data_IF_265899319523
#
_entry.id   IF_265899319523
#
_cell.length_a   1.000
_cell.length_b   1.000
_cell.length_c   1.000
_cell.angle_alpha   90.00
_cell.angle_beta   90.00
_cell.angle_gamma   90.00
#
_symmetry.space_group_name_H-M   'P 1'
#
loop_
_entity.id
_entity.type
_entity.pdbx_description
1 polymer ?
#
# COMPACT_ATOMS: atom_id res chain seq x y z
N UNK A 1 34.06 -12.66 0.82
CA UNK A 1 32.48 -12.71 0.64
C UNK A 1 32.39 -13.62 1.16
N UNK A 2 32.91 -15.28 0.67
CA UNK A 2 31.77 -17.03 0.39
C UNK A 2 32.43 -17.09 1.99
N UNK A 3 33.65 -16.50 2.52
CA UNK A 3 33.54 -17.10 3.97
C UNK A 3 32.94 -16.67 5.39
N UNK A 4 32.31 -15.49 5.13
CA UNK A 4 31.13 -14.72 5.58
C UNK A 4 29.85 -15.60 5.50
N UNK A 5 29.32 -15.77 4.32
CA UNK A 5 27.92 -16.58 4.07
C UNK A 5 27.85 -18.12 4.87
N UNK A 6 29.17 -18.80 4.94
CA UNK A 6 29.22 -20.06 5.68
C UNK A 6 28.82 -19.94 6.67
N UNK A 7 29.03 -19.00 7.97
CA UNK A 7 29.11 -18.95 9.18
C UNK A 7 27.44 -18.44 9.46
N UNK A 8 26.99 -17.97 8.54
CA UNK A 8 25.63 -17.71 8.31
C UNK A 8 24.29 -18.31 7.89
N UNK A 9 24.95 -19.59 7.87
CA UNK A 9 24.24 -20.52 7.34
C UNK A 9 24.17 -21.79 8.37
N UNK A 10 25.06 -21.66 8.60
CA UNK A 10 25.67 -23.09 10.19
C UNK A 10 24.90 -22.39 11.36
N UNK A 11 24.64 -20.87 11.44
CA UNK A 11 23.98 -20.32 12.51
C UNK A 11 22.73 -20.53 12.33
N UNK A 12 22.03 -20.19 11.34
CA UNK A 12 20.57 -20.50 10.98
C UNK A 12 20.19 -22.44 10.87
N UNK A 13 20.79 -23.16 11.09
CA UNK A 13 20.49 -24.52 11.40
C UNK A 13 20.67 -24.52 12.77
N UNK A 14 21.55 -24.29 13.04
CA UNK A 14 21.89 -24.10 14.80
C UNK A 14 20.05 -23.63 15.48
N UNK A 15 19.99 -22.05 15.21
CA UNK A 15 18.88 -21.52 15.39
C UNK A 15 17.69 -22.43 14.80
N UNK A 16 17.15 -22.85 14.05
CA UNK A 16 15.77 -23.98 13.39
C UNK A 16 16.11 -25.02 14.56
N UNK A 17 17.45 -25.51 14.65
CA UNK A 17 17.54 -26.94 15.75
C UNK A 17 17.01 -26.23 17.17
N UNK A 18 17.27 -25.42 17.56
CA UNK A 18 17.23 -24.79 18.76
C UNK A 18 15.56 -23.97 18.71
N UNK A 19 15.10 -23.77 17.83
CA UNK A 19 13.83 -23.49 17.66
C UNK A 19 13.03 -24.50 17.48
N UNK A 20 13.46 -25.86 16.86
CA UNK A 20 12.55 -27.26 17.20
C UNK A 20 12.89 -27.72 18.77
N UNK A 21 13.53 -27.87 19.30
CA UNK A 21 14.03 -28.42 20.71
C UNK A 21 12.82 -27.63 21.76
N UNK A 22 12.97 -25.96 20.80
CA UNK A 22 12.22 -25.31 21.75
C UNK A 22 10.37 -25.34 21.41
N UNK A 23 9.97 -25.48 20.32
CA UNK A 23 8.48 -25.93 20.08
C UNK A 23 7.74 -26.97 20.55
N UNK A 24 8.96 -27.75 20.97
CA UNK A 24 8.54 -28.95 21.76
C UNK A 24 8.91 -28.91 23.39
N UNK A 25 8.85 -28.43 24.03
CA UNK A 25 8.36 -27.95 25.27
C UNK A 25 7.56 -26.77 25.92
N UNK A 26 6.96 -26.24 24.70
CA UNK A 26 5.91 -25.45 24.61
C UNK A 26 4.54 -25.68 24.46
N UNK A 27 4.11 -26.35 26.30
CA UNK A 27 2.54 -26.47 26.54
C UNK A 27 1.82 -25.56 25.69
N UNK A 28 1.02 -26.60 25.12
CA UNK A 28 0.31 -25.82 24.15
C UNK A 28 -0.56 -24.70 24.59
N UNK A 29 -0.01 -23.44 24.44
CA UNK A 29 -0.64 -22.30 24.33
C UNK A 29 -2.04 -22.36 24.25
N UNK A 30 -3.15 -22.38 25.04
CA UNK A 30 -4.40 -22.92 25.19
C UNK A 30 -5.05 -21.52 24.31
N UNK A 31 -5.10 -22.01 23.20
CA UNK A 31 -6.07 -20.56 22.20
C UNK A 31 -6.73 -20.39 22.59
N UNK A 32 -7.02 -18.81 22.65
CA UNK A 32 -8.20 -18.19 23.08
C UNK A 32 -9.44 -18.45 22.41
N UNK A 33 -10.62 -19.24 22.53
CA UNK A 33 -11.77 -19.22 21.80
C UNK A 33 -12.96 -18.20 22.09
N UNK A 34 -12.58 -17.47 22.31
CA UNK A 34 -13.75 -16.04 22.33
C UNK A 34 -13.33 -15.13 21.56
N UNK A 35 -14.33 -14.15 21.46
CA UNK A 35 -13.83 -12.75 20.51
C UNK A 35 -12.49 -12.25 20.98
N UNK A 36 -11.63 -12.15 20.24
CA UNK A 36 -10.43 -11.28 20.32
C UNK A 36 -10.34 -9.86 20.67
N UNK A 37 -11.77 -9.28 20.45
CA UNK A 37 -12.33 -7.26 20.37
C UNK A 37 -13.17 -7.82 20.79
N UNK A 38 -13.69 -6.48 21.76
CA UNK A 38 -15.10 -6.05 22.43
C UNK A 38 -14.94 -4.20 22.54
N UNK A 39 -15.98 -3.80 22.70
CA UNK A 39 -15.71 -1.95 22.54
C UNK A 39 -14.71 -1.67 23.87
N UNK A 40 -14.19 -1.27 23.36
CA UNK A 40 -13.13 -0.55 24.54
C UNK A 40 -11.92 -1.18 25.25
N UNK A 41 -12.13 -3.19 24.37
CA UNK A 41 -11.02 -4.06 24.85
C UNK A 41 -10.43 -4.22 23.43
N UNK A 42 -9.42 -4.00 24.04
CA UNK A 42 -8.39 -4.99 22.39
C UNK A 42 -6.95 -5.50 22.79
N UNK A 43 -6.88 -6.94 22.19
CA UNK A 43 -5.53 -7.86 22.65
C UNK A 43 -4.17 -7.38 22.22
N UNK A 44 -3.67 -6.99 23.11
CA UNK A 44 -2.16 -6.75 22.87
C UNK A 44 -1.91 -7.90 22.89
N UNK A 45 -0.18 -8.32 21.85
CA UNK A 45 0.48 -9.27 21.64
C UNK A 45 1.71 -9.02 21.97
N UNK A 46 2.11 -7.89 21.96
CA UNK A 46 3.85 -7.66 21.87
C UNK A 46 4.12 -7.41 23.15
N UNK A 47 3.44 -6.48 24.21
CA UNK A 47 3.57 -6.78 25.47
C UNK A 47 4.88 -5.13 25.81
N UNK A 48 5.26 -4.96 24.46
CA UNK A 48 5.91 -3.61 24.55
C UNK A 48 5.67 -2.03 24.73
N UNK A 49 6.89 -1.11 25.56
CA UNK A 49 6.53 0.00 25.46
C UNK A 49 6.61 1.14 24.36
N UNK A 50 5.38 0.67 24.11
CA UNK A 50 5.27 1.57 21.85
C UNK A 50 5.77 2.85 22.16
N UNK A 51 4.65 3.33 22.64
CA UNK A 51 4.94 5.13 22.82
C UNK A 51 6.04 5.57 23.33
N UNK A 52 6.73 4.63 24.34
CA UNK A 52 8.51 5.00 24.76
C UNK A 52 9.09 4.58 23.53
N UNK A 53 8.95 3.31 22.84
CA UNK A 53 9.91 2.81 21.86
C UNK A 53 10.09 4.15 20.64
N UNK A 54 8.97 4.38 20.39
CA UNK A 54 8.59 5.56 19.07
C UNK A 54 9.29 6.75 19.43
N UNK A 55 9.19 7.54 21.08
CA UNK A 55 9.73 8.55 21.58
C UNK A 55 11.08 8.37 21.23
N UNK A 56 11.83 7.47 21.98
CA UNK A 56 13.09 7.25 21.83
C UNK A 56 13.55 6.91 21.01
N UNK A 57 13.09 6.88 19.66
CA UNK A 57 13.75 6.56 18.10
C UNK A 57 13.37 7.84 17.80
N UNK A 58 12.46 8.55 17.89
CA UNK A 58 12.31 9.86 17.46
C UNK A 58 13.19 11.06 18.04
N UNK A 59 13.76 10.91 19.10
CA UNK A 59 14.79 11.16 19.78
C UNK A 59 16.35 11.54 19.10
N UNK A 60 16.87 10.36 18.97
CA UNK A 60 17.57 9.90 18.06
C UNK A 60 17.60 10.06 16.43
N UNK A 61 16.70 10.15 16.10
CA UNK A 61 16.48 10.86 14.29
C UNK A 61 16.54 12.37 14.67
N UNK A 62 15.88 12.74 15.53
CA UNK A 62 16.24 14.55 15.77
C UNK A 62 17.54 14.89 15.83
N UNK A 63 18.46 14.20 16.65
CA UNK A 63 19.76 14.35 16.90
C UNK A 63 20.57 14.04 15.37
N UNK A 64 20.27 13.05 14.61
CA UNK A 64 20.99 12.37 13.40
C UNK A 64 21.05 13.71 12.48
N UNK A 65 22.43 14.18 12.12
CA UNK A 65 23.02 14.74 10.76
C UNK A 65 23.47 14.50 9.89
N UNK A 66 23.36 13.29 9.66
CA UNK A 66 23.86 12.59 8.78
C UNK A 66 22.55 12.03 7.27
N UNK A 67 22.38 12.53 6.46
CA UNK A 67 20.69 12.57 5.66
C UNK A 67 20.78 10.85 5.71
N UNK A 68 21.38 10.04 4.99
CA UNK A 68 20.91 8.82 5.25
C UNK A 68 21.34 7.79 6.07
N UNK A 69 21.89 7.99 7.20
CA UNK A 69 21.78 7.55 8.54
C UNK A 69 20.18 7.83 9.00
N UNK A 70 19.50 9.41 8.89
CA UNK A 70 18.38 9.94 9.04
C UNK A 70 17.41 9.26 8.49
N UNK A 71 17.46 8.86 7.29
CA UNK A 71 16.86 8.41 5.98
C UNK A 71 16.07 6.51 6.64
N UNK A 72 17.57 6.39 6.78
CA UNK A 72 17.35 4.55 7.75
C UNK A 72 17.00 4.65 8.52
N UNK A 73 16.54 5.49 9.81
CA UNK A 73 15.84 5.39 11.39
C UNK A 73 14.48 5.95 11.34
N UNK A 74 14.23 6.53 10.04
CA UNK A 74 13.28 6.82 9.24
C UNK A 74 12.18 6.25 8.94
N UNK A 75 13.09 5.10 7.84
CA UNK A 75 12.62 4.41 7.73
C UNK A 75 12.39 2.48 8.65
N UNK A 76 13.17 2.91 9.63
CA UNK A 76 12.80 1.77 11.06
C UNK A 76 11.63 2.17 11.58
N UNK A 77 11.76 3.79 12.12
CA UNK A 77 10.44 4.08 12.48
C UNK A 77 9.10 4.02 12.03
N UNK A 78 9.24 3.64 10.52
CA UNK A 78 8.21 3.68 10.32
C UNK A 78 7.38 1.75 10.22
N UNK A 79 8.55 1.10 9.91
CA UNK A 79 8.35 -0.41 10.35
C UNK A 79 8.16 -0.61 11.89
N UNK A 80 8.54 0.11 12.40
CA UNK A 80 8.36 -0.11 13.73
C UNK A 80 7.04 0.03 14.13
N UNK A 81 6.66 1.33 13.69
CA UNK A 81 4.94 1.84 13.70
C UNK A 81 3.75 0.72 13.51
N UNK A 82 4.43 0.13 12.03
CA UNK A 82 3.62 -0.67 11.25
C UNK A 82 3.64 -2.01 11.59
N UNK A 83 4.47 -2.72 12.62
CA UNK A 83 4.63 -4.22 13.49
C UNK A 83 4.15 -3.77 14.99
N UNK A 84 3.52 -2.66 15.63
CA UNK A 84 3.81 -2.76 17.10
C UNK A 84 2.26 -2.34 17.32
N UNK A 85 1.63 -3.04 18.16
CA UNK A 85 0.51 -3.01 18.66
C UNK A 85 -0.17 -1.23 19.03
N UNK A 86 -1.47 -1.14 18.72
CA UNK A 86 -2.00 0.20 18.77
C UNK A 86 -2.04 0.34 20.49
N UNK A 87 -1.46 1.63 20.47
CA UNK A 87 -1.56 2.35 21.88
C UNK A 87 -2.50 3.31 21.49
N UNK A 88 -3.47 4.11 22.56
CA UNK A 88 -4.08 5.32 21.95
C UNK A 88 -3.51 6.58 21.28
N UNK A 89 -2.42 6.72 21.58
CA UNK A 89 -1.36 7.43 20.83
C UNK A 89 -1.01 7.34 19.29
N UNK A 90 -0.37 6.03 19.22
CA UNK A 90 -0.20 5.26 17.74
C UNK A 90 -1.47 5.36 16.48
N UNK A 91 -3.04 4.96 17.49
CA UNK A 91 -3.83 4.93 16.79
C UNK A 91 -4.18 6.20 16.36
N UNK A 92 -3.77 7.23 17.17
CA UNK A 92 -4.34 8.42 16.71
C UNK A 92 -3.51 9.08 15.82
N UNK A 93 -1.99 9.02 15.85
CA UNK A 93 -1.08 9.07 14.91
C UNK A 93 -1.65 8.63 13.42
N UNK A 94 -1.94 7.20 13.43
CA UNK A 94 -2.42 7.04 11.84
C UNK A 94 -3.47 7.35 11.39
N UNK A 95 -4.06 8.22 12.12
CA UNK A 95 -5.47 8.67 12.08
C UNK A 95 -4.71 10.08 11.44
N UNK A 96 -3.82 11.15 11.54
CA UNK A 96 -2.97 12.02 11.07
C UNK A 96 -2.19 11.15 10.16
N UNK A 97 -1.81 10.63 9.38
CA UNK A 97 -0.98 10.18 8.57
C UNK A 97 -1.44 10.30 7.34
N UNK A 98 -0.73 11.40 6.47
CA UNK A 98 -1.02 11.94 5.84
C UNK A 98 -1.67 10.97 4.51
N UNK A 99 -0.32 10.03 4.22
CA UNK A 99 -0.60 8.75 3.06
C UNK A 99 -2.17 7.66 3.28
N UNK A 100 -2.69 7.67 4.86
CA UNK A 100 -3.80 7.35 4.67
C UNK A 100 -4.98 7.65 4.33
N UNK A 101 -5.77 6.50 3.52
CA UNK A 101 -6.91 6.89 2.73
C UNK A 101 -8.24 8.08 2.68
N UNK A 102 -8.22 7.86 3.93
CA UNK A 102 -9.22 9.17 4.41
C UNK A 102 -8.84 10.15 4.52
N UNK A 103 -7.41 10.90 4.45
CA UNK A 103 -6.46 12.31 4.48
C UNK A 103 -6.36 12.66 3.04
N UNK A 104 -6.27 12.49 2.25
CA UNK A 104 -5.99 12.66 1.01
C UNK A 104 -7.28 12.57 -0.08
N UNK A 105 -8.03 10.88 -0.04
CA UNK A 105 -9.29 11.13 -1.12
C UNK A 105 -10.24 11.74 -0.92
N UNK A 106 -10.88 12.39 0.03
CA UNK A 106 -11.76 13.21 0.24
C UNK A 106 -11.34 14.41 -0.80
N UNK A 107 -10.32 15.24 -0.71
CA UNK A 107 -9.75 16.46 -0.94
C UNK A 107 -9.71 15.95 -2.57
N UNK A 108 -9.15 14.68 -3.67
CA UNK A 108 -9.47 14.31 -4.37
C UNK A 108 -10.50 14.24 -5.53
N UNK A 109 -11.27 13.70 -4.37
CA UNK A 109 -12.61 13.45 -4.56
C UNK A 109 -13.63 14.79 -5.11
N UNK A 110 -13.35 15.80 -4.28
CA UNK A 110 -13.94 17.31 -4.43
C UNK A 110 -13.17 17.90 -5.51
N UNK A 111 -11.63 17.83 -5.71
CA UNK A 111 -10.76 18.32 -6.97
C UNK A 111 -11.13 17.87 -8.29
N UNK A 112 -11.68 16.55 -8.34
CA UNK A 112 -12.45 15.75 -9.73
C UNK A 112 -13.81 16.26 -9.82
N UNK A 113 -14.48 16.20 -8.42
CA UNK A 113 -15.97 16.56 -9.03
C UNK A 113 -15.98 18.39 -9.11
N UNK A 114 -14.94 19.19 -9.07
CA UNK A 114 -14.90 20.58 -9.20
C UNK A 114 -14.36 20.67 -10.36
N UNK A 115 -13.15 19.69 -10.96
CA UNK A 115 -12.67 19.77 -12.81
C UNK A 115 -13.74 19.63 -13.42
N UNK A 116 -14.64 18.40 -12.82
CA UNK A 116 -16.23 18.04 -13.82
C UNK A 116 -17.06 19.39 -14.19
N UNK A 117 -17.36 20.00 -12.85
CA UNK A 117 -17.97 21.36 -12.95
C UNK A 117 -17.00 22.80 -14.05
N UNK A 118 -16.44 22.22 -14.09
CA UNK A 118 -16.03 22.88 -14.61
C UNK A 118 -15.15 22.58 -16.55
N UNK A 119 -15.89 21.72 -16.72
CA UNK A 119 -15.80 20.88 -18.06
C UNK A 119 -14.74 19.94 -18.36
N UNK A 120 -14.36 19.72 -17.40
CA UNK A 120 -13.09 18.36 -17.03
C UNK A 120 -13.84 17.23 -16.72
N UNK A 121 -14.35 16.80 -17.67
CA UNK A 121 -14.83 15.47 -17.47
C UNK A 121 -13.96 13.86 -18.07
N UNK A 122 -12.63 14.21 -18.02
CA UNK A 122 -11.92 13.16 -18.70
C UNK A 122 -11.39 12.09 -17.68
N UNK A 123 -11.42 11.86 -16.41
CA UNK A 123 -10.85 11.31 -15.49
C UNK A 123 -12.22 10.75 -15.21
N UNK A 124 -12.30 9.37 -14.51
CA UNK A 124 -13.16 8.45 -13.65
C UNK A 124 -12.55 8.29 -12.22
N UNK A 125 -13.52 8.03 -10.97
CA UNK A 125 -13.02 7.78 -10.09
C UNK A 125 -13.78 6.76 -9.89
N UNK A 126 -13.40 5.72 -9.56
CA UNK A 126 -14.39 3.91 -8.79
C UNK A 126 -15.09 4.57 -8.24
N UNK A 127 -16.43 4.25 -8.13
CA UNK A 127 -16.77 3.64 -6.41
C UNK A 127 -16.26 3.37 -5.42
N UNK A 128 -16.05 4.46 -4.42
CA UNK A 128 -15.06 3.71 -3.44
C UNK A 128 -16.04 4.24 -1.66
N UNK A 129 -15.43 3.43 -1.09
CA UNK A 129 -16.09 3.09 0.43
C UNK A 129 -14.86 3.15 1.22
N UNK A 130 -14.64 3.72 2.43
CA UNK A 130 -13.51 4.35 3.10
C UNK A 130 -14.23 3.99 4.79
N UNK A 131 -13.72 3.33 5.70
CA UNK A 131 -13.81 3.17 6.53
C UNK A 131 -12.83 2.72 7.78
N UNK A 132 -12.69 4.06 8.64
CA UNK A 132 -11.49 3.82 9.86
C UNK A 132 -12.00 2.89 10.82
N UNK A 133 -11.37 2.07 10.79
CA UNK A 133 -11.82 1.36 12.05
C UNK A 133 -11.84 1.77 13.57
N UNK A 134 -12.34 1.44 14.50
CA UNK A 134 -12.37 1.59 15.44
C UNK A 134 -11.00 0.85 16.57
N UNK A 135 -10.67 1.58 16.83
CA UNK A 135 -9.36 1.08 17.48
C UNK A 135 -8.96 -1.05 18.08
N UNK A 136 -9.89 -1.25 18.57
CA UNK A 136 -10.29 -2.54 18.59
C UNK A 136 -10.19 -3.20 17.60
N UNK A 137 -10.49 -2.70 16.80
CA UNK A 137 -11.41 -3.84 14.77
C UNK A 137 -9.57 -3.30 14.62
N UNK A 138 -9.05 -2.13 14.24
CA UNK A 138 -7.80 -2.17 13.75
C UNK A 138 -7.07 -2.73 14.69
N UNK A 139 -6.25 -3.34 16.26
CA UNK A 139 -5.69 -3.92 16.56
C UNK A 139 -6.46 -5.42 16.47
N UNK A 140 -7.21 -5.85 15.78
CA UNK A 140 -7.63 -7.41 15.74
C UNK A 140 -6.87 -7.26 14.46
N UNK A 141 -7.06 -6.45 13.58
CA UNK A 141 -6.31 -6.49 11.97
C UNK A 141 -5.18 -6.69 12.17
N UNK A 142 -4.13 -6.21 12.82
CA UNK A 142 -2.81 -6.51 12.99
C UNK A 142 -2.28 -7.55 13.55
N UNK A 143 -3.38 -8.44 14.53
CA UNK A 143 -2.58 -9.65 14.86
C UNK A 143 -2.50 -10.53 13.73
N UNK A 144 -1.87 -11.29 13.27
CA UNK A 144 -1.30 -11.96 12.11
C UNK A 144 -2.25 -13.51 12.19
N UNK A 145 -2.66 -13.50 10.57
CA UNK A 145 -4.03 -13.87 10.33
C UNK A 145 -4.08 -15.49 10.83
N UNK A 146 -2.61 -16.06 11.06
CA UNK A 146 -2.68 -17.66 11.68
C UNK A 146 -2.72 -17.94 13.56
N UNK A 147 -2.41 -16.10 13.59
CA UNK A 147 -3.22 -16.19 15.55
C UNK A 147 -4.72 -16.11 15.72
N UNK A 148 -5.33 -15.99 14.64
CA UNK A 148 -7.16 -15.05 15.07
C UNK A 148 -7.15 -16.49 15.11
N UNK A 149 -8.91 -16.52 15.68
CA UNK A 149 -9.37 -17.69 15.81
C UNK A 149 -10.67 -17.57 14.89
N UNK A 150 -11.40 -18.51 14.40
CA UNK A 150 -12.82 -18.44 14.05
C UNK A 150 -14.05 -17.53 14.01
N UNK A 151 -14.00 -17.56 15.66
CA UNK A 151 -15.05 -17.17 16.03
C UNK A 151 -15.17 -15.10 15.74
N UNK A 152 -13.54 -14.93 15.90
CA UNK A 152 -13.23 -13.14 16.00
C UNK A 152 -13.41 -13.27 14.46
N UNK A 153 -12.83 -14.24 13.34
CA UNK A 153 -12.96 -13.67 11.94
C UNK A 153 -14.73 -13.91 11.65
N UNK A 154 -15.22 -14.52 12.17
CA UNK A 154 -17.05 -14.41 11.42
C UNK A 154 -17.42 -13.00 12.04
N UNK A 155 -17.19 -12.89 13.42
CA UNK A 155 -17.50 -11.76 13.89
C UNK A 155 -16.92 -10.23 13.23
N UNK A 156 -15.89 -10.41 12.80
CA UNK A 156 -15.27 -9.18 11.97
C UNK A 156 -15.87 -9.31 10.62
N UNK A 157 -16.05 -10.29 10.04
CA UNK A 157 -16.75 -10.41 8.70
C UNK A 157 -18.11 -10.01 8.67
N UNK A 158 -18.94 -10.57 9.89
CA UNK A 158 -20.23 -9.61 9.98
C UNK A 158 -20.39 -8.10 9.95
N UNK A 159 -19.69 -7.54 11.53
CA UNK A 159 -19.52 -6.15 11.35
C UNK A 159 -19.11 -5.51 9.91
N UNK A 160 -17.83 -6.05 9.26
CA UNK A 160 -17.94 -5.29 7.87
C UNK A 160 -18.90 -5.31 6.93
N UNK A 161 -19.41 -6.31 6.69
CA UNK A 161 -20.50 -6.78 5.83
C UNK A 161 -21.78 -5.56 5.99
N UNK A 162 -21.77 -5.49 7.49
CA UNK A 162 -23.40 -4.49 7.48
C UNK A 162 -22.41 -3.30 7.02
N UNK A 163 -21.47 -2.32 7.52
CA UNK A 163 -20.72 -1.14 7.87
C UNK A 163 -20.30 -1.00 5.88
N UNK A 164 -20.24 -1.77 5.08
CA UNK A 164 -19.81 -1.78 3.70
C UNK A 164 -21.12 -1.35 2.70
N UNK A 165 -21.76 -2.56 3.26
CA UNK A 165 -23.14 -2.70 2.51
C UNK A 165 -23.09 -2.25 1.23
N UNK A 166 -21.95 -3.71 0.79
CA UNK A 166 -21.92 -4.42 -0.88
C UNK A 166 -22.87 -4.69 -1.61
N UNK A 167 -22.58 -4.42 -2.72
CA UNK A 167 -23.73 -5.13 -3.55
C UNK A 167 -23.18 -6.80 -3.81
N UNK A 168 -24.05 -7.76 -3.73
CA UNK A 168 -23.89 -8.98 -3.59
C UNK A 168 -23.23 -9.91 -5.50
N UNK A 169 -23.38 -8.26 -6.26
CA UNK A 169 -23.05 -9.26 -7.50
C UNK A 169 -21.39 -8.62 -8.05
N UNK A 170 -21.35 -7.25 -7.44
CA UNK A 170 -20.17 -6.83 -7.89
C UNK A 170 -18.71 -7.92 -7.65
N UNK A 171 -17.96 -6.78 -8.12
CA UNK A 171 -16.42 -7.53 -8.11
C UNK A 171 -15.65 -6.29 -6.49
N UNK A 172 -15.06 -6.38 -6.12
CA UNK A 172 -14.42 -5.38 -5.73
C UNK A 172 -12.83 -5.57 -5.60
N UNK A 173 -12.30 -4.16 -5.19
CA UNK A 173 -10.62 -4.15 -5.01
C UNK A 173 -10.59 -3.91 -3.88
N UNK A 174 -10.06 -4.47 -3.03
CA UNK A 174 -9.71 -3.99 -1.40
C UNK A 174 -8.24 -3.44 -1.42
N UNK A 175 -8.07 -2.59 0.04
CA UNK A 175 -7.00 -1.96 0.18
C UNK A 175 -6.93 -1.70 1.88
N UNK A 176 -5.81 -1.25 2.40
CA UNK A 176 -5.99 -0.40 3.32
C UNK A 176 -5.47 0.73 2.96
N UNK A 177 -5.54 1.75 3.97
CA UNK A 177 -5.53 2.86 4.07
C UNK A 177 -4.58 3.64 3.13
N UNK A 178 -3.00 2.95 3.05
CA UNK A 178 -1.81 3.11 2.76
C UNK A 178 -1.30 2.23 1.04
N UNK A 179 -1.48 1.13 1.17
CA UNK A 179 -1.04 -0.18 0.91
C UNK A 179 -2.21 -1.14 0.06
N UNK A 180 -1.57 -1.60 -1.20
CA UNK A 180 -2.45 -2.36 -1.99
C UNK A 180 -1.64 -3.59 -1.96
N UNK A 181 -2.19 -4.89 -1.59
CA UNK A 181 -1.43 -5.74 -1.56
C UNK A 181 -1.10 -6.52 -3.45
N UNK A 182 -0.86 -5.64 -4.44
CA UNK A 182 -0.69 -5.82 -5.89
C UNK A 182 0.54 -7.12 -6.05
N UNK A 183 1.26 -7.36 -5.56
CA UNK A 183 1.88 -8.34 -5.47
C UNK A 183 1.41 -9.32 -5.16
N UNK A 184 0.20 -9.84 -4.22
CA UNK A 184 -0.39 -11.27 -4.08
C UNK A 184 -1.42 -10.46 -4.54
N UNK A 185 -2.16 -9.99 -5.89
CA UNK A 185 -2.97 -9.26 -6.35
C UNK A 185 -4.65 -10.03 -6.09
N UNK A 186 -4.84 -11.48 -6.52
CA UNK A 186 -5.59 -11.66 -5.92
C UNK A 186 -6.21 -11.37 -4.27
N UNK A 187 -5.62 -11.55 -3.58
CA UNK A 187 -5.84 -10.92 -2.22
C UNK A 187 -6.42 -9.48 -2.27
N UNK A 188 -6.37 -8.72 -3.06
CA UNK A 188 -6.78 -7.27 -3.19
C UNK A 188 -8.14 -7.51 -4.34
N UNK A 189 -8.46 -8.58 -4.68
CA UNK A 189 -9.50 -8.85 -5.48
C UNK A 189 -10.78 -9.79 -4.49
N UNK A 190 -11.85 -8.79 -4.17
CA UNK A 190 -12.88 -9.81 -3.73
C UNK A 190 -14.35 -10.02 -4.76
N UNK A 191 -14.34 -10.98 -5.26
CA UNK A 191 -15.48 -11.84 -5.82
C UNK A 191 -16.76 -12.16 -5.65
N UNK A 192 -17.94 -11.85 -6.02
CA UNK A 192 -19.31 -12.20 -5.85
C UNK A 192 -19.81 -13.21 -4.49
N UNK A 193 -19.23 -14.75 -5.03
CA UNK A 193 -19.49 -15.50 -4.38
C UNK A 193 -18.23 -15.04 -2.70
N UNK A 194 -17.55 -14.94 -2.71
CA UNK A 194 -16.16 -14.43 -1.26
C UNK A 194 -16.64 -13.22 -0.54
N UNK A 195 -17.89 -12.30 -0.97
CA UNK A 195 -17.90 -11.01 0.38
C UNK A 195 -18.32 -11.61 1.80
N UNK A 196 -18.25 -12.55 2.09
CA UNK A 196 -18.66 -13.24 3.37
C UNK A 196 -17.68 -13.27 4.09
N UNK A 197 -15.84 -13.59 3.66
CA UNK A 197 -14.65 -13.39 3.89
C UNK A 197 -14.43 -12.15 3.87
N UNK A 198 -14.95 -10.80 3.52
CA UNK A 198 -14.32 -9.75 3.52
C UNK A 198 -13.53 -9.04 4.35
N UNK A 199 -13.69 -9.65 5.63
CA UNK A 199 -12.33 -9.25 6.94
C UNK A 199 -10.76 -10.29 6.94
N UNK A 200 -11.32 -11.33 6.26
CA UNK A 200 -10.10 -11.79 6.44
C UNK A 200 -9.72 -11.46 5.17
N UNK A 201 -9.50 -11.05 4.31
CA UNK A 201 -8.96 -10.29 2.83
C UNK A 201 -8.53 -8.84 3.66
N UNK A 202 -9.23 -8.53 4.09
CA UNK A 202 -8.16 -7.20 4.87
C UNK A 202 -7.01 -7.46 5.60
N UNK A 203 -7.58 -8.55 6.62
CA UNK A 203 -6.58 -9.08 7.70
C UNK A 203 -4.90 -9.66 6.63
N UNK A 204 -5.70 -10.20 5.65
CA UNK A 204 -4.12 -11.09 5.20
C UNK A 204 -3.37 -9.54 4.05
N UNK A 205 -4.22 -8.49 3.54
CA UNK A 205 -3.50 -7.17 3.16
C UNK A 205 -3.02 -6.55 4.12
N UNK A 206 -3.23 -6.41 5.50
CA UNK A 206 -2.86 -5.55 6.43
C UNK A 206 -1.60 -5.85 7.08
N UNK A 207 -1.06 -8.01 7.07
CA UNK A 207 -0.38 -8.22 8.14
C UNK A 207 0.60 -8.32 6.51
N UNK A 208 0.48 -7.88 5.58
CA UNK A 208 1.49 -7.96 3.98
C UNK A 208 2.37 -6.81 4.43
N UNK A 209 0.97 -5.62 4.47
CA UNK A 209 1.26 -4.15 4.58
C UNK A 209 2.00 -3.74 6.09
N UNK A 210 1.94 -4.70 6.66
CA UNK A 210 2.82 -4.73 8.37
C UNK A 210 4.85 -4.95 7.96
N UNK A 211 4.54 -6.03 7.18
CA UNK A 211 5.57 -6.70 6.66
C UNK A 211 6.90 -5.70 6.07
N UNK A 212 5.68 -4.55 5.01
CA UNK A 212 6.85 -3.84 4.40
C UNK A 212 6.96 -2.85 4.81
N UNK A 213 6.23 -2.19 6.19
CA UNK A 213 6.33 -0.87 7.12
C UNK A 213 5.49 0.06 6.00
N UNK A 214 4.40 -0.46 5.24
CA UNK A 214 3.01 0.24 4.83
C UNK A 214 1.93 -0.16 5.94
N UNK A 215 1.78 -0.09 7.05
CA UNK A 215 1.23 -0.51 8.26
C UNK A 215 0.15 0.32 9.22
N UNK A 216 0.90 1.64 8.82
CA UNK A 216 0.35 2.76 9.71
C UNK A 216 -0.54 3.75 9.20
N UNK A 217 -1.87 2.79 9.43
CA UNK A 217 -3.18 3.42 9.18
C UNK A 217 -3.97 2.65 9.18
N UNK A 218 -5.60 3.05 9.67
CA UNK A 218 -6.34 2.18 10.94
C UNK A 218 -7.83 2.21 9.73
N UNK A 219 -6.93 2.87 8.39
CA UNK A 219 -8.68 2.82 7.19
C UNK A 219 -8.77 1.18 6.59
N UNK A 220 -9.99 0.83 6.23
CA UNK A 220 -9.83 -0.48 4.75
C UNK A 220 -10.44 0.28 4.05
N UNK A 221 -10.24 0.24 2.82
CA UNK A 221 -10.99 0.54 1.73
C UNK A 221 -11.34 -0.49 0.51
N UNK A 222 -12.50 -0.09 0.34
CA UNK A 222 -13.17 -1.04 -1.06
C UNK A 222 -13.74 -0.19 -1.86
N UNK A 223 -12.90 -0.52 -3.01
CA UNK A 223 -13.51 0.68 -4.18
C UNK A 223 -14.05 -0.64 -5.52
N UNK A 224 -14.94 -0.22 -6.39
CA UNK A 224 -15.19 -0.60 -7.35
C UNK A 224 -14.23 -1.45 -8.18
N UNK A 225 -13.98 -2.59 -8.26
CA UNK A 225 -12.75 -3.37 -9.64
C UNK A 225 -13.54 -2.61 -10.46
N UNK A 226 -12.35 -1.96 -11.31
CA UNK A 226 -12.24 -1.36 -12.93
C UNK A 226 -12.23 -2.94 -13.96
N UNK A 227 -13.23 -3.28 -14.42
CA UNK A 227 -12.63 -4.11 -15.13
C UNK A 227 -11.40 -3.82 -16.43
N UNK A 228 -11.09 -5.01 -16.84
CA UNK A 228 -9.92 -5.02 -17.79
C UNK A 228 -10.07 -5.64 -19.30
N UNK A 229 -10.99 -4.71 -20.43
CA UNK A 229 -11.12 -5.19 -21.36
C UNK A 229 -10.52 -5.67 -22.49
N UNK A 230 -9.04 -4.85 -22.45
CA UNK A 230 -8.29 -5.39 -23.50
C UNK A 230 -7.37 -6.72 -23.38
N UNK A 231 -7.51 -7.88 -22.64
CA UNK A 231 -7.66 -9.06 -22.27
C UNK A 231 -6.08 -8.95 -22.29
N UNK A 232 -5.57 -8.02 -21.49
CA UNK A 232 -3.59 -7.98 -21.16
C UNK A 232 -3.37 -9.19 -20.22
N UNK A 233 -2.23 -9.32 -20.41
CA UNK A 233 -1.41 -10.59 -19.75
C UNK A 233 -1.36 -9.77 -18.80
N UNK A 234 -1.08 -10.98 -17.32
CA UNK A 234 -1.51 -10.96 -15.85
C UNK A 234 0.09 -11.25 -15.57
N UNK A 235 0.19 -10.46 -14.26
CA UNK A 235 1.92 -10.69 -13.71
C UNK A 235 1.32 -10.60 -12.21
N UNK A 236 1.78 -11.32 -10.95
CA UNK A 236 1.58 -10.86 -9.30
C UNK A 236 0.55 -12.09 -8.86
N UNK A 237 0.18 -13.28 -9.53
CA UNK A 237 -0.67 -13.82 -8.68
C UNK A 237 -2.15 -13.25 -9.75
N UNK A 238 -2.05 -12.57 -10.91
CA UNK A 238 -3.65 -12.66 -11.57
C UNK A 238 -3.84 -10.77 -11.93
N UNK A 239 -2.73 -10.06 -11.40
CA UNK A 239 -2.85 -8.55 -11.67
C UNK A 239 -2.69 -8.37 -13.43
N UNK A 240 -3.91 -7.62 -14.36
CA UNK A 240 -3.56 -7.00 -15.23
C UNK A 240 -2.50 -6.09 -15.69
N UNK A 241 -1.58 -5.94 -16.43
CA UNK A 241 -0.79 -5.05 -17.00
C UNK A 241 -1.11 -3.99 -17.79
N UNK A 242 -1.76 -3.17 -16.92
CA UNK A 242 -2.63 -1.93 -17.62
C UNK A 242 -1.79 -1.23 -17.37
N UNK A 243 -1.71 0.01 -18.66
CA UNK A 243 -1.10 1.13 -18.47
C UNK A 243 -1.07 1.88 -17.74
N UNK A 244 -0.22 2.13 -16.45
CA UNK A 244 -0.91 3.08 -15.16
C UNK A 244 0.91 4.36 -15.52
N UNK A 245 0.20 5.55 -15.24
CA UNK A 245 1.07 7.09 -15.31
C UNK A 245 1.02 7.25 -14.18
N UNK A 246 2.56 7.58 -13.26
CA UNK A 246 2.49 8.58 -12.26
C UNK A 246 2.54 9.74 -12.33
N UNK A 247 1.92 10.60 -11.63
CA UNK A 247 1.87 11.99 -12.12
C UNK A 247 2.97 12.71 -10.86
N UNK A 248 3.59 13.43 -10.32
CA UNK A 248 4.36 13.72 -9.64
C UNK A 248 3.88 15.16 -9.24
N UNK A 249 2.97 16.21 -8.42
CA UNK A 249 2.44 17.33 -8.68
C UNK A 249 2.90 17.71 -7.42
N UNK A 250 2.96 19.52 -7.27
CA UNK A 250 3.47 20.08 -6.15
C UNK A 250 1.84 21.02 -6.36
N UNK A 251 1.10 21.02 -5.13
CA UNK A 251 0.43 21.63 -4.46
C UNK A 251 0.15 22.56 -4.22
N UNK A 252 1.08 22.74 -3.80
CA UNK A 252 1.48 24.34 -3.20
C UNK A 252 1.76 25.26 -4.53
N UNK A 253 2.47 25.05 -5.29
CA UNK A 253 2.83 25.86 -6.31
C UNK A 253 1.77 25.86 -7.78
N UNK A 254 0.89 24.28 -7.13
CA UNK A 254 -0.17 24.12 -8.48
C UNK A 254 0.65 23.51 -9.82
N UNK A 255 1.99 23.01 -9.79
CA UNK A 255 2.30 22.78 -11.11
C UNK A 255 2.35 21.15 -11.24
N UNK A 256 2.37 20.43 -12.05
CA UNK A 256 2.71 19.30 -12.39
C UNK A 256 4.37 19.17 -12.50
N UNK A 257 4.77 18.41 -11.70
CA UNK A 257 6.45 18.01 -11.80
C UNK A 257 6.99 17.34 -13.32
N UNK A 258 6.27 15.87 -13.16
CA UNK A 258 6.57 15.14 -14.02
C UNK A 258 5.87 13.85 -14.17
N UNK A 259 5.31 13.07 -15.25
CA UNK A 259 4.47 12.23 -15.18
C UNK A 259 5.70 11.08 -15.94
N UNK A 260 5.71 9.85 -15.26
CA UNK A 260 6.57 8.76 -15.46
C UNK A 260 5.43 7.48 -15.92
N UNK A 261 6.36 6.54 -16.28
CA UNK A 261 5.25 5.01 -16.39
C UNK A 261 5.54 4.27 -15.44
N UNK A 262 4.67 4.27 -14.38
CA UNK A 262 4.44 3.32 -13.39
C UNK A 262 5.09 1.92 -13.67
N UNK A 263 5.13 1.29 -14.69
CA UNK A 263 5.84 -0.42 -15.35
C UNK A 263 6.79 0.44 -16.07
N UNK A 264 8.14 1.28 -15.19
CA UNK A 264 9.02 1.62 -15.80
C UNK A 264 10.05 0.09 -15.89
N UNK A 265 10.48 0.23 -17.05
CA UNK A 265 10.92 -1.13 -17.92
C UNK A 265 12.56 -0.84 -17.01
N UNK A 266 13.39 -0.18 -16.39
CA UNK A 266 14.52 -0.42 -16.03
C UNK A 266 14.28 -0.63 -15.01
N UNK A 267 13.08 0.04 -14.22
CA UNK A 267 12.74 -0.53 -12.49
C UNK A 267 12.44 -2.49 -12.95
N UNK A 268 11.37 -2.14 -13.26
CA UNK A 268 10.57 -3.45 -13.49
C UNK A 268 11.33 -4.66 -14.26
N UNK A 269 12.34 -4.58 -14.88
CA UNK A 269 13.34 -5.94 -15.11
C UNK A 269 13.92 -6.02 -14.28
N UNK A 270 14.98 -4.97 -13.58
CA UNK A 270 15.88 -5.35 -12.39
C UNK A 270 15.18 -6.11 -11.21
N UNK A 271 14.29 -5.57 -11.10
CA UNK A 271 13.16 -6.31 -10.11
C UNK A 271 12.45 -7.81 -10.09
N UNK A 272 12.27 -8.16 -11.34
CA UNK A 272 11.60 -9.03 -11.37
C UNK A 272 12.72 -9.95 -11.91
N UNK A 273 13.90 -9.70 -13.07
CA UNK A 273 14.99 -10.63 -12.95
C UNK A 273 15.85 -11.00 -12.06
N UNK A 274 15.81 -10.06 -10.86
CA UNK A 274 16.76 -9.98 -9.34
C UNK A 274 16.23 -11.64 -8.92
N UNK A 275 15.04 -11.20 -8.49
CA UNK A 275 13.86 -12.20 -7.84
C UNK A 275 13.31 -13.52 -8.50
N UNK A 276 12.94 -13.48 -10.12
CA UNK A 276 13.50 -14.65 -11.13
C UNK A 276 14.69 -15.61 -11.13
N UNK A 277 15.96 -14.95 -10.17
CA UNK A 277 16.72 -16.03 -9.95
C UNK A 277 16.50 -17.08 -9.19
N UNK A 278 15.19 -16.71 -7.98
CA UNK A 278 15.44 -17.43 -6.94
C UNK A 278 13.85 -18.23 -6.87
N UNK A 279 13.35 -17.98 -7.72
CA UNK A 279 11.23 -17.86 -7.93
C UNK A 279 10.96 -18.24 -9.79
N UNK A 280 10.81 -19.46 -10.01
CA UNK A 280 10.98 -19.64 -11.44
C UNK A 280 9.12 -18.82 -11.53
N UNK A 281 8.46 -18.99 -10.80
CA UNK A 281 6.94 -18.32 -11.22
C UNK A 281 7.64 -16.59 -11.50
N UNK A 282 8.22 -15.61 -10.72
CA UNK A 282 8.75 -14.46 -10.82
C UNK A 282 9.61 -14.24 -12.42
N UNK A 283 10.17 -15.15 -12.40
CA UNK A 283 11.10 -15.75 -13.93
C UNK A 283 9.96 -15.78 -15.52
N UNK A 284 8.66 -16.56 -14.91
CA UNK A 284 7.56 -16.26 -15.88
C UNK A 284 7.00 -14.97 -16.05
N UNK A 285 6.97 -14.17 -14.76
CA UNK A 285 5.95 -12.80 -15.19
C UNK A 285 7.59 -12.08 -15.12
N UNK A 286 8.37 -12.41 -15.26
CA UNK A 286 9.63 -11.61 -16.24
C UNK A 286 9.59 -11.45 -17.56
N UNK A 287 9.32 -12.50 -18.03
CA UNK A 287 9.10 -12.79 -19.37
C UNK A 287 8.27 -12.36 -19.92
N UNK A 288 6.79 -12.55 -19.13
CA UNK A 288 5.44 -11.94 -19.28
C UNK A 288 5.62 -10.29 -19.21
N UNK A 289 6.15 -9.86 -18.67
CA UNK A 289 6.73 -8.27 -18.89
C UNK A 289 7.09 -8.01 -19.74
N UNK A 290 8.56 -8.92 -20.36
CA UNK A 290 9.07 -8.25 -21.08
C UNK A 290 8.51 -8.14 -22.90
N UNK A 291 7.67 -9.35 -22.34
CA UNK A 291 7.19 -9.57 -23.78
C UNK A 291 5.93 -8.36 -24.50
N UNK A 292 5.42 -7.82 -23.15
CA UNK A 292 4.34 -6.96 -23.43
C UNK A 292 4.96 -5.32 -23.13
N UNK A 293 5.99 -5.40 -22.82
CA UNK A 293 6.79 -3.67 -22.25
C UNK A 293 6.55 -3.04 -23.27
N UNK A 294 6.75 -3.33 -24.95
CA UNK A 294 6.61 -2.49 -25.87
C UNK A 294 5.06 -1.78 -26.27
N UNK A 295 4.23 -2.58 -25.85
CA UNK A 295 3.14 -2.15 -25.80
C UNK A 295 2.27 -1.40 -24.78
N UNK A 296 2.83 -1.59 -23.40
CA UNK A 296 3.09 -0.15 -22.34
C UNK A 296 3.73 0.95 -22.60
N UNK A 297 5.02 0.50 -23.18
CA UNK A 297 5.54 1.79 -23.61
C UNK A 297 4.81 2.58 -24.90
N UNK A 298 4.13 2.24 -25.67
CA UNK A 298 3.41 2.91 -26.51
C UNK A 298 2.32 3.34 -26.27
N UNK A 299 1.38 2.79 -25.43
CA UNK A 299 0.17 3.47 -24.91
C UNK A 299 0.54 4.31 -23.77
N UNK A 300 1.52 4.23 -22.82
CA UNK A 300 2.22 5.25 -22.28
C UNK A 300 2.27 7.10 -22.79
N UNK A 301 3.07 6.88 -23.97
CA UNK A 301 3.46 7.66 -24.83
C UNK A 301 2.86 8.59 -25.60
N UNK A 302 1.26 7.31 -26.02
CA UNK A 302 0.61 7.89 -27.12
C UNK A 302 -0.57 8.65 -26.02
N UNK A 303 -0.62 8.58 -24.71
CA UNK A 303 -1.56 9.12 -23.56
C UNK A 303 -0.83 10.13 -22.64
N UNK A 304 0.94 10.07 -22.38
CA UNK A 304 0.86 11.33 -21.53
C UNK A 304 0.81 11.99 -21.44
N UNK A 305 0.88 12.94 -23.03
CA UNK A 305 0.48 14.43 -23.25
C UNK A 305 -1.06 14.84 -22.99
N UNK A 306 -2.38 13.61 -23.25
CA UNK A 306 -3.52 13.88 -22.57
C UNK A 306 -3.40 14.34 -20.83
N UNK A 307 -2.78 13.05 -20.58
CA UNK A 307 -3.00 12.88 -19.05
C UNK A 307 -2.49 14.08 -18.44
N UNK A 308 -1.07 14.63 -18.64
CA UNK A 308 -0.42 16.30 -18.37
C UNK A 308 -1.88 17.41 -18.60
N UNK A 309 -2.12 17.99 -19.79
CA UNK A 309 -3.15 18.30 -19.94
C UNK A 309 -4.37 18.04 -18.41
N UNK A 310 -4.48 17.30 -18.82
CA UNK A 310 -5.83 17.54 -17.61
C UNK A 310 -5.96 16.91 -15.83
N UNK A 311 -4.70 16.32 -15.77
CA UNK A 311 -4.02 16.37 -14.09
C UNK A 311 -3.94 17.78 -14.00
N UNK A 312 -3.75 19.07 -14.84
CA UNK A 312 -3.39 19.76 -14.41
C UNK A 312 -4.91 20.54 -13.36
N UNK A 313 -5.78 20.29 -14.42
CA UNK A 313 -7.13 20.40 -14.16
C UNK A 313 -7.46 20.62 -12.61
N UNK A 314 -7.05 18.94 -12.05
CA UNK A 314 -7.10 18.37 -10.80
C UNK A 314 -6.18 19.19 -10.31
N UNK A 315 -5.21 19.63 -10.48
CA UNK A 315 -3.88 20.37 -9.48
C UNK A 315 -4.40 21.92 -9.20
N UNK A 316 -5.15 22.36 -9.98
CA UNK A 316 -5.21 23.94 -10.00
C UNK A 316 -6.51 23.61 -8.70
N UNK A 317 -7.02 23.04 -8.16
CA UNK A 317 -8.11 23.14 -7.32
C UNK A 317 -8.32 21.76 -6.24
N UNK A 318 -6.83 21.09 -6.10
CA UNK A 318 -6.76 20.36 -5.51
C UNK A 318 -5.99 21.07 -4.17
N UNK A 319 -6.98 20.70 -3.09
CA UNK A 319 -6.39 21.36 -1.55
C UNK A 319 -6.03 20.74 -0.59
N UNK A 320 -4.22 20.10 -1.16
CA UNK A 320 -3.77 19.61 -0.57
C UNK A 320 -2.00 20.32 -0.48
N UNK A 321 -1.34 20.20 0.79
CA UNK A 321 -0.34 20.32 0.62
C UNK A 321 1.36 19.53 0.16
N UNK A 322 2.14 20.92 0.11
CA UNK A 322 3.49 20.09 -0.66
C UNK A 322 3.38 18.87 -1.71
N UNK A 323 4.52 18.10 -2.26
CA UNK A 323 4.58 17.17 -3.33
C UNK A 323 4.00 16.03 -2.77
N UNK A 324 3.23 15.46 -4.04
CA UNK A 324 2.39 14.38 -4.75
C UNK A 324 2.59 13.59 -5.29
N UNK A 325 2.45 11.83 -5.20
CA UNK A 325 2.07 11.02 -6.34
C UNK A 325 0.69 10.96 -6.52
N UNK A 326 0.64 10.92 -7.92
CA UNK A 326 -0.98 10.93 -8.14
C UNK A 326 -0.85 9.61 -9.41
N UNK A 327 -1.16 8.58 -9.11
CA UNK A 327 -1.86 7.33 -9.71
C UNK A 327 -2.92 7.27 -10.72
N UNK A 328 -2.77 7.15 -12.09
CA UNK A 328 -3.48 7.09 -13.27
C UNK A 328 -3.34 5.96 -14.10
N UNK A 329 -5.13 5.14 -14.11
CA UNK A 329 -4.63 3.93 -14.39
C UNK A 329 -5.50 4.01 -15.95
N UNK A 330 -5.04 3.19 -17.19
CA UNK A 330 -6.11 3.35 -17.96
C UNK A 330 -7.01 1.92 -18.29
N UNK A 331 -8.25 2.13 -18.71
CA UNK A 331 -8.86 0.98 -18.93
C UNK A 331 -9.43 0.79 -19.72
N UNK A 332 -9.21 0.04 -21.07
CA UNK A 332 -10.34 0.50 -22.38
C UNK A 332 -10.02 1.93 -22.95
N UNK A 333 -11.03 2.58 -23.13
CA UNK A 333 -11.06 4.14 -23.24
C UNK A 333 -10.84 5.29 -22.42
N UNK A 334 -11.44 4.88 -21.45
CA UNK A 334 -11.37 5.51 -20.12
C UNK A 334 -9.75 5.45 -18.82
N UNK A 335 -9.65 6.60 -18.22
CA UNK A 335 -8.89 6.86 -17.34
C UNK A 335 -9.09 7.33 -15.86
N UNK A 336 -8.75 6.33 -15.08
CA UNK A 336 -9.13 6.04 -13.67
C UNK A 336 -8.15 6.60 -12.50
N UNK A 337 -8.60 7.86 -11.71
CA UNK A 337 -7.42 8.19 -10.31
C UNK A 337 -7.78 7.30 -9.52
N UNK A 338 -6.79 6.49 -9.39
CA UNK A 338 -6.34 5.26 -8.66
C UNK A 338 -5.78 4.90 -7.46
N UNK A 339 -5.10 6.06 -7.07
CA UNK A 339 -4.26 6.31 -5.94
C UNK A 339 -3.08 7.33 -5.67
N UNK A 340 -3.32 7.86 -4.52
CA UNK A 340 -1.85 8.81 -4.02
C UNK A 340 -1.39 8.95 -2.95
N UNK A 341 0.28 9.24 -2.75
CA UNK A 341 0.86 9.08 -1.90
C UNK A 341 1.59 10.11 -1.59
N UNK A 342 2.47 10.99 -0.31
CA UNK A 342 3.55 11.63 -0.54
C UNK A 342 4.56 11.61 -1.26
N UNK A 343 5.10 12.61 -2.02
CA UNK A 343 6.05 12.24 -2.83
C UNK A 343 7.60 11.79 -2.65
N UNK A 344 7.61 12.19 -1.06
CA UNK A 344 9.06 11.76 -0.71
C UNK A 344 9.14 10.12 -0.13
N UNK A 345 7.44 9.80 -0.03
CA UNK A 345 7.27 7.85 0.24
C UNK A 345 7.23 6.91 -1.09
N UNK A 346 7.26 7.94 -2.15
CA UNK A 346 6.91 7.45 -3.84
C UNK A 346 7.91 6.82 -4.39
N UNK A 347 7.98 5.23 -5.03
CA UNK A 347 8.57 5.05 -6.14
C UNK A 347 8.51 5.45 -7.01
N UNK A 348 9.99 6.05 -8.14
CA UNK A 348 10.20 6.33 -9.14
C UNK A 348 10.61 7.80 -9.33
N UNK A 349 10.79 8.36 -8.16
CA UNK A 349 11.14 9.67 -7.40
C UNK A 349 12.71 10.35 -8.03
N UNK A 350 12.98 8.93 -8.13
CA UNK A 350 14.62 8.92 -9.26
C UNK A 350 14.64 9.13 -10.63
N UNK A 351 13.74 8.62 -10.73
CA UNK A 351 13.23 9.49 -12.70
C UNK A 351 12.66 10.75 -12.97
N UNK A 352 12.95 11.51 -11.83
CA UNK A 352 12.70 12.60 -11.97
C UNK A 352 13.34 13.50 -12.53
N UNK A 353 13.07 14.35 -13.67
CA UNK A 353 14.38 15.25 -14.11
C UNK A 353 15.23 16.28 -13.08
N UNK A 354 16.29 15.82 -12.69
CA UNK A 354 17.03 17.06 -11.74
C UNK A 354 16.64 18.76 -12.01
N UNK A 355 16.86 18.56 -13.07
CA UNK A 355 16.63 19.96 -13.69
C UNK A 355 15.00 20.99 -13.36
N UNK A 356 13.72 19.97 -13.12
CA UNK A 356 12.75 20.58 -13.31
C UNK A 356 12.50 20.47 -11.96
N UNK A 357 12.97 19.67 -10.93
CA UNK A 357 13.44 19.80 -9.21
C UNK A 357 14.35 21.04 -8.82
N UNK A 358 15.39 21.52 -9.69
CA UNK A 358 16.10 22.66 -9.28
C UNK A 358 14.67 23.88 -9.96
N UNK A 359 14.36 24.18 -10.95
CA UNK A 359 13.58 24.92 -11.13
C UNK A 359 12.23 25.28 -9.91
N UNK A 360 11.52 24.38 -9.56
CA UNK A 360 10.61 24.16 -8.66
C UNK A 360 11.36 24.57 -7.23
N UNK A 361 12.58 24.30 -7.15
CA UNK A 361 12.96 24.54 -5.60
C UNK A 361 12.57 23.38 -4.81
N UNK A 362 12.52 21.94 -5.48
CA UNK A 362 12.28 21.06 -4.41
C UNK A 362 13.14 20.12 -4.18
N UNK A 363 13.65 19.69 -3.29
CA UNK A 363 14.49 18.57 -2.08
C UNK A 363 14.23 17.36 -2.54
N UNK A 364 14.69 16.11 -3.17
CA UNK A 364 14.29 14.99 -2.74
C UNK A 364 15.45 14.77 -1.43
N UNK A 365 14.60 13.65 -0.72
CA UNK A 365 14.92 13.48 0.75
C UNK A 365 15.74 12.35 0.59
#
# INVERSE_FOLDING_TARGET
MEVIMGAYWDSLDEIKNELKTASQSLLPVRKFDGVMFAPDKYMRTDGLPVDRSIADLEDVISKQTDPNEKKNLDALLQRMESVSDLTENLYARFNQNPNTFSNWFPQLAQAHKLAEQNGNTFFKIPETKCFTLPMELSQFMRIEYQDTNDVSKNAFNKILLKNLDLDKNKHYFLKNGEFSAKFQFRNCHLIPSEQKQVGEYFQVINNHAMSVGAGRTNDIVVREYIDEPENRPTIYDGMPLRTEFRCFIDCDTKDLIQTVPYWNPLVMKNVLQSQGLVDDRIYEWYETYKAFEPVLNQDFNDNVGRINNNVQSIIDVLSLKGCWSLDVMKSGNDFYLIDMAKMESSALTELINPKRLQQLNIKLQ
#
